data_IF_845381258114
#
_entry.id   IF_845381258114
#
_cell.length_a   1.000
_cell.length_b   1.000
_cell.length_c   1.000
_cell.angle_alpha   90.00
_cell.angle_beta   90.00
_cell.angle_gamma   90.00
#
_symmetry.space_group_name_H-M   'P 1'
#
loop_
_entity.id
_entity.type
_entity.pdbx_description
1 polymer ?
#
# COMPACT_ATOMS: atom_id res chain seq x y z
N UNK A 1 9.22 -15.75 -13.28
CA UNK A 1 9.68 -14.70 -13.81
C UNK A 1 10.70 -14.16 -12.86
N UNK A 2 11.39 -15.19 -11.87
CA UNK A 2 12.91 -14.74 -10.63
C UNK A 2 12.68 -13.65 -10.00
N UNK A 3 11.44 -13.14 -9.42
CA UNK A 3 11.14 -12.07 -8.62
C UNK A 3 11.08 -13.01 -7.37
N UNK A 4 11.81 -12.50 -6.06
CA UNK A 4 11.94 -12.65 -4.87
C UNK A 4 11.40 -11.07 -3.96
N UNK A 5 11.33 -10.33 -4.41
CA UNK A 5 10.94 -9.26 -3.86
C UNK A 5 9.25 -8.46 -4.31
N UNK A 6 8.46 -8.94 -3.63
CA UNK A 6 7.02 -7.50 -4.33
C UNK A 6 6.17 -6.99 -2.64
N UNK A 7 6.45 -6.00 -3.37
CA UNK A 7 6.08 -4.71 -1.99
C UNK A 7 4.86 -4.06 -2.89
N UNK A 8 5.02 -3.06 -2.17
CA UNK A 8 3.75 -1.65 -2.65
C UNK A 8 2.41 -1.64 -2.95
N UNK A 9 1.54 -2.94 -3.08
CA UNK A 9 0.22 -3.14 -3.80
C UNK A 9 -0.48 -2.08 -3.90
N UNK A 10 -0.84 -2.18 -4.89
CA UNK A 10 -2.09 -1.04 -5.21
C UNK A 10 -3.47 -1.56 -5.28
N UNK A 11 -4.98 -1.55 -5.27
CA UNK A 11 -6.31 -2.02 -5.74
C UNK A 11 -6.92 -1.09 -6.16
N UNK A 12 -7.53 -1.82 -7.12
CA UNK A 12 -8.85 -1.05 -7.76
C UNK A 12 -9.85 -1.95 -8.33
N UNK A 13 -10.76 -1.70 -8.39
CA UNK A 13 -11.73 -2.19 -8.70
C UNK A 13 -12.43 -1.71 -10.23
N UNK A 14 -12.47 -2.32 -11.47
CA UNK A 14 -12.95 -2.00 -12.44
C UNK A 14 -13.88 -2.87 -13.64
N UNK A 15 -14.74 -3.01 -14.32
CA UNK A 15 -15.40 -3.47 -15.10
C UNK A 15 -15.79 -4.71 -14.53
N UNK A 16 -16.00 -5.31 -13.48
CA UNK A 16 -16.35 -6.49 -12.88
C UNK A 16 -15.43 -6.73 -12.38
N UNK A 17 -13.94 -6.44 -12.51
CA UNK A 17 -12.59 -7.24 -12.11
C UNK A 17 -12.00 -6.31 -11.10
N UNK A 18 -11.26 -6.84 -10.19
CA UNK A 18 -9.81 -6.08 -9.03
C UNK A 18 -9.12 -6.48 -9.82
N UNK A 19 -8.90 -5.17 -9.88
CA UNK A 19 -7.01 -5.33 -10.23
C UNK A 19 -5.85 -5.06 -9.33
N UNK A 20 -4.57 -5.57 -9.04
CA UNK A 20 -3.75 -5.04 -8.03
C UNK A 20 -2.57 -5.14 -9.01
N UNK A 21 -1.79 -3.98 -8.86
CA UNK A 21 -0.57 -3.69 -8.92
C UNK A 21 0.47 -4.20 -7.68
N UNK A 22 1.64 -4.55 -8.04
CA UNK A 22 2.80 -4.42 -7.21
C UNK A 22 4.22 -4.11 -7.87
N UNK A 23 5.29 -3.56 -7.12
CA UNK A 23 6.70 -3.74 -7.62
C UNK A 23 6.89 -4.77 -7.86
N UNK A 24 8.24 -5.27 -8.46
CA UNK A 24 8.95 -6.84 -8.22
C UNK A 24 10.24 -6.25 -8.26
N UNK A 25 10.88 -7.41 -7.55
CA UNK A 25 12.22 -6.85 -7.75
C UNK A 25 12.95 -8.19 -8.13
N UNK A 26 14.51 -8.60 -8.42
CA UNK A 26 14.75 -10.11 -8.11
C UNK A 26 15.44 -9.77 -6.95
N UNK A 27 15.60 -8.95 -6.21
CA UNK A 27 16.68 -9.01 -4.88
C UNK A 27 15.90 -8.29 -3.91
N UNK A 28 16.10 -6.79 -3.82
CA UNK A 28 14.57 -6.39 -2.99
C UNK A 28 14.75 -4.86 -3.82
N UNK A 29 13.78 -3.78 -3.08
CA UNK A 29 13.82 -2.75 -4.03
C UNK A 29 14.77 -1.43 -4.55
N UNK A 30 15.78 -1.92 -3.81
CA UNK A 30 16.62 -1.44 -4.28
C UNK A 30 17.94 -1.73 -5.02
N UNK A 31 17.41 -3.11 -5.27
CA UNK A 31 18.91 -3.99 -5.64
C UNK A 31 18.20 -4.54 -6.72
N UNK A 32 19.04 -4.06 -8.27
CA UNK A 32 18.28 -4.84 -9.74
C UNK A 32 17.02 -4.48 -10.16
N UNK A 33 16.55 -4.56 -11.09
CA UNK A 33 15.77 -4.36 -12.44
C UNK A 33 14.56 -4.28 -11.93
N UNK A 34 14.00 -3.05 -11.51
CA UNK A 34 12.25 -3.19 -10.73
C UNK A 34 11.13 -3.03 -12.08
N UNK A 35 10.46 -3.86 -11.61
CA UNK A 35 9.06 -3.87 -13.00
C UNK A 35 8.03 -3.87 -11.65
N UNK A 36 6.80 -3.35 -12.47
CA UNK A 36 5.43 -3.33 -11.88
C UNK A 36 4.48 -4.63 -12.83
N UNK A 37 4.02 -5.41 -11.66
CA UNK A 37 2.78 -6.03 -12.40
C UNK A 37 1.90 -6.04 -12.23
N UNK A 38 0.85 -6.36 -12.74
CA UNK A 38 -0.78 -6.46 -13.03
C UNK A 38 -0.95 -7.63 -12.62
N UNK A 39 -2.27 -8.16 -11.58
CA UNK A 39 -2.70 -9.25 -11.72
C UNK A 39 -4.64 -8.84 -11.80
N UNK A 40 -5.10 -9.42 -12.18
CA UNK A 40 -6.61 -9.50 -12.14
C UNK A 40 -7.50 -10.45 -11.74
N UNK A 41 -8.93 -10.41 -11.01
CA UNK A 41 -9.51 -11.33 -10.56
C UNK A 41 -11.22 -10.86 -10.95
N UNK A 42 -12.13 -11.75 -10.93
CA UNK A 42 -13.28 -11.85 -11.28
C UNK A 42 -13.88 -11.77 -9.72
N UNK A 43 -13.58 -12.62 -8.72
CA UNK A 43 -13.80 -12.48 -7.54
C UNK A 43 -12.87 -12.59 -5.98
N UNK A 44 -12.17 -11.92 -6.57
CA UNK A 44 -10.99 -11.83 -5.40
C UNK A 44 -10.21 -12.63 -5.11
N UNK A 45 -10.58 -14.19 -5.43
CA UNK A 45 -9.91 -15.44 -5.13
C UNK A 45 -8.70 -16.22 -6.07
N UNK A 46 -9.35 -16.10 -6.82
CA UNK A 46 -8.38 -16.67 -8.16
C UNK A 46 -8.02 -15.80 -8.95
N UNK A 47 -6.86 -15.35 -8.81
CA UNK A 47 -6.05 -14.35 -9.48
C UNK A 47 -5.35 -14.65 -10.91
N UNK A 48 -5.44 -14.16 -11.95
CA UNK A 48 -3.93 -14.41 -13.43
C UNK A 48 -2.77 -14.33 -12.82
N UNK A 49 -2.26 -15.44 -13.93
CA UNK A 49 -0.66 -14.81 -13.78
C UNK A 49 -0.34 -13.08 -14.10
N UNK A 50 0.60 -12.81 -13.21
CA UNK A 50 1.09 -11.67 -13.15
C UNK A 50 1.70 -11.44 -14.54
N UNK A 51 1.40 -9.71 -15.01
CA UNK A 51 2.01 -9.46 -16.12
C UNK A 51 2.57 -8.18 -15.87
N UNK A 52 3.55 -8.32 -16.95
CA UNK A 52 4.82 -6.61 -16.65
C UNK A 52 3.79 -5.62 -17.52
N UNK A 53 3.30 -4.48 -16.74
CA UNK A 53 2.52 -3.20 -16.93
C UNK A 53 3.89 -2.22 -16.82
N UNK A 54 4.42 -2.26 -16.12
CA UNK A 54 6.03 -0.98 -16.74
C UNK A 54 7.15 -2.20 -16.59
N UNK A 55 7.71 -2.35 -17.51
CA UNK A 55 9.15 -3.14 -17.37
C UNK A 55 10.24 -1.67 -17.55
N UNK A 56 11.06 -2.85 -17.00
CA UNK A 56 12.38 -1.99 -17.22
C UNK A 56 12.67 -1.59 -19.07
N UNK A 57 13.64 -0.80 -19.29
CA UNK A 57 13.80 -0.38 -20.52
C UNK A 57 15.39 0.08 -20.34
N UNK A 58 15.76 0.14 -21.46
CA UNK A 58 16.92 1.20 -21.54
C UNK A 58 16.82 2.15 -22.32
N UNK A 59 17.84 3.15 -21.42
CA UNK A 59 17.39 4.20 -21.83
C UNK A 59 19.21 5.05 -21.62
N UNK A 60 19.84 5.73 -22.57
CA UNK A 60 21.55 6.23 -22.79
C UNK A 60 22.41 4.84 -22.30
N UNK A 61 22.23 3.93 -22.71
CA UNK A 61 23.04 2.86 -22.22
C UNK A 61 23.09 2.25 -21.11
N UNK A 62 22.12 2.73 -20.23
CA UNK A 62 21.73 1.76 -19.07
C UNK A 62 20.10 1.80 -18.74
N UNK A 63 19.79 0.39 -18.21
CA UNK A 63 18.29 0.48 -17.93
C UNK A 63 17.75 1.04 -16.61
N UNK A 64 16.07 1.20 -16.67
CA UNK A 64 15.82 2.25 -16.07
C UNK A 64 15.29 1.03 -14.79
N UNK A 65 14.39 1.37 -13.73
CA UNK A 65 14.17 0.95 -13.03
C UNK A 65 12.54 1.70 -12.16
N UNK A 66 11.43 0.65 -12.22
CA UNK A 66 10.22 1.12 -11.63
C UNK A 66 10.10 1.42 -10.46
N UNK A 67 9.73 2.10 -9.70
CA UNK A 67 9.67 2.83 -8.21
C UNK A 67 8.08 2.58 -7.83
N UNK A 68 7.96 2.59 -6.32
CA UNK A 68 6.86 2.66 -5.71
C UNK A 68 6.01 3.30 -5.46
N UNK A 69 6.03 4.56 -6.57
CA UNK A 69 5.00 5.20 -6.47
C UNK A 69 3.96 5.22 -8.00
N UNK A 70 3.24 3.93 -7.63
CA UNK A 70 2.15 3.57 -8.30
C UNK A 70 0.84 3.77 -8.15
N UNK A 71 -0.26 3.60 -8.59
CA UNK A 71 -1.69 4.05 -8.47
C UNK A 71 -2.48 3.55 -9.49
N UNK A 72 -3.35 3.42 -9.22
CA UNK A 72 -4.91 3.75 -10.59
C UNK A 72 -5.46 4.65 -10.26
N UNK A 73 -6.19 4.63 -11.99
CA UNK A 73 -6.97 5.88 -11.68
C UNK A 73 -7.68 5.42 -13.16
N UNK A 74 -9.45 5.80 -12.76
CA UNK A 74 -10.17 5.50 -13.51
C UNK A 74 -10.82 7.10 -14.13
N UNK A 75 -11.04 7.63 -14.96
CA UNK A 75 -11.38 8.73 -15.26
C UNK A 75 -12.40 8.30 -15.65
N UNK A 76 -13.63 9.96 -15.85
CA UNK A 76 -14.80 10.26 -16.01
C UNK A 76 -15.26 9.24 -16.98
N UNK A 77 -14.44 9.48 -17.95
CA UNK A 77 -14.61 8.42 -19.14
C UNK A 77 -14.85 6.99 -19.08
N UNK A 78 -14.25 6.28 -18.17
CA UNK A 78 -14.36 4.77 -17.92
C UNK A 78 -12.99 4.31 -18.23
N UNK A 79 -11.90 5.26 -18.93
CA UNK A 79 -10.85 4.51 -19.01
C UNK A 79 -10.10 4.04 -17.71
N UNK A 80 -8.91 3.16 -17.34
CA UNK A 80 -8.49 2.75 -16.42
C UNK A 80 -7.10 3.06 -16.53
N UNK A 81 -6.57 4.21 -15.56
CA UNK A 81 -4.57 4.06 -16.26
C UNK A 81 -4.02 3.62 -14.84
N UNK A 82 -3.32 2.77 -15.28
CA UNK A 82 -2.33 2.46 -14.02
C UNK A 82 -0.66 3.86 -14.02
N UNK A 83 0.11 3.90 -13.21
CA UNK A 83 0.97 4.80 -12.78
C UNK A 83 1.87 3.72 -11.94
N UNK A 84 3.33 4.59 -12.61
CA UNK A 84 4.87 4.53 -11.85
C UNK A 84 5.46 5.39 -12.03
N UNK A 85 6.29 6.04 -11.32
CA UNK A 85 7.88 6.52 -11.41
C UNK A 85 8.65 5.53 -12.02
N UNK A 86 9.62 5.90 -13.18
CA UNK A 86 10.74 5.89 -13.59
C UNK A 86 12.09 6.58 -13.15
N UNK A 87 12.97 5.88 -13.24
CA UNK A 87 14.52 6.25 -12.86
C UNK A 87 15.36 5.82 -13.54
N UNK A 88 16.48 6.01 -13.96
CA UNK A 88 17.76 6.08 -14.19
C UNK A 88 18.10 4.94 -13.50
N UNK A 89 18.89 3.80 -13.59
CA UNK A 89 19.59 3.02 -12.55
C UNK A 89 20.84 3.32 -12.15
N UNK A 90 21.69 4.09 -12.39
CA UNK A 90 22.64 5.17 -11.83
C UNK A 90 21.71 6.07 -10.33
N UNK A 91 20.87 6.08 -10.96
CA UNK A 91 19.56 7.38 -9.61
C UNK A 91 19.00 6.06 -8.19
N UNK A 92 20.06 4.43 -8.53
CA UNK A 92 19.23 3.58 -7.45
C UNK A 92 19.86 3.54 -6.05
N UNK A 93 19.26 3.74 -4.89
CA UNK A 93 20.09 4.49 -3.72
C UNK A 93 20.89 3.48 -3.30
N UNK A 94 21.90 3.91 -2.58
CA UNK A 94 23.02 3.00 -2.16
C UNK A 94 22.09 2.34 -0.47
N UNK A 95 22.83 1.47 -0.11
CA UNK A 95 22.22 0.43 0.72
C UNK A 95 21.89 1.07 1.68
N UNK A 96 22.67 2.53 2.41
CA UNK A 96 22.46 3.25 3.64
C UNK A 96 20.75 4.22 3.38
N UNK A 97 20.07 3.96 4.04
CA UNK A 97 19.03 4.81 4.30
C UNK A 97 18.96 6.02 4.52
N UNK A 98 20.04 6.96 3.44
CA UNK A 98 19.69 8.15 3.42
C UNK A 98 18.89 8.63 3.13
N UNK A 99 17.98 9.37 3.52
CA UNK A 99 16.59 10.22 3.10
C UNK A 99 16.92 11.29 1.72
N UNK A 100 15.99 10.87 0.88
CA UNK A 100 16.18 11.00 -0.66
C UNK A 100 15.99 12.82 -0.48
N UNK A 101 16.80 13.31 -0.51
CA UNK A 101 16.50 14.68 -0.73
C UNK A 101 17.28 15.17 -2.21
N UNK A 102 16.63 14.26 -3.63
CA UNK A 102 17.43 14.61 -4.71
C UNK A 102 17.70 13.36 -5.72
N UNK A 103 16.59 12.48 -5.94
CA UNK A 103 16.24 11.60 -6.53
C UNK A 103 16.27 12.48 -7.95
N UNK A 104 17.25 11.92 -9.20
CA UNK A 104 17.22 12.55 -10.21
C UNK A 104 15.95 11.28 -11.41
N UNK A 105 14.85 11.31 -10.67
CA UNK A 105 13.77 10.37 -11.76
C UNK A 105 13.06 11.18 -12.58
N UNK A 106 13.06 10.20 -13.89
CA UNK A 106 12.78 10.88 -15.32
C UNK A 106 11.36 11.70 -14.84
N UNK A 107 10.56 10.72 -14.29
CA UNK A 107 9.03 11.52 -13.72
C UNK A 107 8.06 10.42 -13.87
N UNK A 108 6.94 10.70 -13.69
CA UNK A 108 5.50 9.76 -13.52
C UNK A 108 5.39 9.09 -14.78
N UNK A 109 5.17 7.86 -15.06
CA UNK A 109 4.59 7.31 -16.47
C UNK A 109 3.55 6.71 -16.05
N UNK A 110 2.96 6.81 -16.78
CA UNK A 110 1.02 5.98 -16.84
C UNK A 110 0.68 5.30 -18.71
N UNK A 111 0.18 4.36 -17.78
CA UNK A 111 -0.24 3.29 -18.82
C UNK A 111 -2.04 3.01 -19.15
N UNK A 112 -2.82 2.95 -20.23
CA UNK A 112 -3.90 2.37 -20.16
C UNK A 112 -3.83 1.09 -20.14
N UNK A 113 -4.59 0.27 -19.37
CA UNK A 113 -5.40 -0.83 -19.41
C UNK A 113 -6.52 -0.90 -20.00
N UNK A 114 -6.70 -1.54 -21.13
CA UNK A 114 -7.71 -1.75 -21.73
C UNK A 114 -8.71 -2.61 -21.52
N UNK A 115 -9.86 -2.85 -22.31
CA UNK A 115 -11.12 -3.71 -21.51
C UNK A 115 -10.55 -5.44 -21.73
N UNK A 116 -10.10 -5.56 -22.66
CA UNK A 116 -9.75 -6.37 -23.35
C UNK A 116 -8.31 -7.08 -22.50
N UNK A 117 -7.96 -6.28 -21.50
CA UNK A 117 -6.62 -6.88 -20.56
C UNK A 117 -5.25 -6.45 -21.59
N UNK A 118 -5.75 -6.03 -22.59
CA UNK A 118 -4.14 -5.23 -23.00
C UNK A 118 -3.31 -3.75 -22.89
N UNK A 119 -2.42 -3.86 -23.01
CA UNK A 119 -2.07 -2.70 -22.53
C UNK A 119 -1.45 -1.41 -23.50
N UNK A 120 -2.16 -0.58 -23.48
CA UNK A 120 -1.43 0.63 -24.24
C UNK A 120 0.07 1.40 -24.34
N UNK A 121 0.24 2.40 -25.51
CA UNK A 121 1.69 2.91 -24.88
C UNK A 121 2.14 3.31 -23.54
N UNK A 122 2.93 3.37 -23.00
CA UNK A 122 3.58 3.80 -21.90
C UNK A 122 4.09 5.67 -22.44
N UNK A 123 3.26 6.80 -21.44
CA UNK A 123 3.37 7.79 -21.68
C UNK A 123 4.13 8.73 -20.14
N UNK A 124 5.05 9.90 -20.37
CA UNK A 124 5.07 10.25 -19.05
C UNK A 124 3.43 11.15 -18.75
N UNK A 125 3.19 11.48 -18.04
CA UNK A 125 2.37 12.12 -17.14
C UNK A 125 2.74 13.53 -16.80
N UNK A 126 4.24 13.39 -15.94
CA UNK A 126 4.49 14.23 -15.38
C UNK A 126 6.45 14.07 -15.77
N UNK A 127 6.97 14.98 -16.34
CA UNK A 127 8.66 15.03 -16.55
C UNK A 127 9.08 15.77 -15.92
N UNK A 128 10.68 15.48 -15.58
CA UNK A 128 11.68 16.64 -14.89
C UNK A 128 12.43 17.07 -15.47
N UNK A 129 11.91 18.24 -16.02
CA UNK A 129 12.53 18.74 -17.25
C UNK A 129 13.52 20.16 -17.10
N UNK A 130 13.66 20.01 -15.62
CA UNK A 130 14.60 20.52 -14.47
C UNK A 130 15.84 19.68 -15.01
N UNK A 131 15.97 18.63 -15.26
CA UNK A 131 17.06 17.56 -15.25
C UNK A 131 17.40 17.03 -16.56
N UNK A 132 16.36 16.85 -17.06
CA UNK A 132 16.55 16.07 -18.46
C UNK A 132 16.15 16.68 -19.35
N UNK A 133 16.90 16.63 -20.60
CA UNK A 133 16.32 17.08 -21.92
C UNK A 133 15.34 16.60 -22.69
N UNK A 134 14.38 17.00 -23.45
CA UNK A 134 13.20 16.14 -24.03
C UNK A 134 13.46 14.84 -24.79
N UNK A 135 14.77 15.05 -25.62
CA UNK A 135 15.16 13.55 -26.34
C UNK A 135 16.00 12.55 -25.17
N UNK A 136 16.14 12.66 -23.78
CA UNK A 136 16.43 12.26 -22.69
C UNK A 136 15.67 11.11 -21.85
N UNK A 137 14.19 11.13 -22.45
CA UNK A 137 13.20 10.40 -21.92
C UNK A 137 12.97 9.31 -22.43
N UNK A 138 12.49 7.89 -21.73
CA UNK A 138 12.59 6.63 -22.23
C UNK A 138 11.28 6.71 -22.97
N UNK A 139 10.18 7.43 -22.88
CA UNK A 139 8.81 7.31 -23.07
C UNK A 139 8.41 8.58 -23.45
N UNK A 140 7.52 9.08 -24.52
CA UNK A 140 7.30 10.11 -25.14
C UNK A 140 6.06 10.81 -23.66
N UNK A 141 5.84 12.57 -23.69
CA UNK A 141 5.06 13.29 -22.98
C UNK A 141 3.15 12.58 -23.59
N UNK A 142 2.29 12.71 -22.41
CA UNK A 142 1.17 12.28 -22.94
C UNK A 142 0.30 13.05 -23.88
N UNK A 143 0.32 14.20 -24.32
CA UNK A 143 -0.27 15.13 -24.73
C UNK A 143 0.75 14.96 -26.55
N UNK A 144 1.05 14.02 -26.39
CA UNK A 144 1.94 13.28 -28.00
C UNK A 144 1.03 12.20 -27.85
N UNK A 145 -0.11 11.60 -27.87
CA UNK A 145 -1.01 10.65 -27.60
C UNK A 145 -1.66 10.78 -28.97
N UNK A 146 -2.04 9.93 -30.17
CA UNK A 146 -2.80 10.34 -30.81
C UNK A 146 -4.66 8.88 -30.58
N UNK A 147 -4.49 9.48 -29.06
CA UNK A 147 -5.78 9.31 -28.74
C UNK A 147 -6.10 10.30 -27.65
N UNK A 148 -7.15 10.96 -28.16
CA UNK A 148 -7.94 12.37 -27.74
C UNK A 148 -8.64 11.95 -26.33
N UNK A 149 -8.82 10.48 -25.91
CA UNK A 149 -9.20 9.80 -24.62
C UNK A 149 -8.40 9.70 -23.42
N UNK A 150 -7.36 9.19 -23.86
CA UNK A 150 -6.39 9.35 -23.31
C UNK A 150 -5.63 10.87 -22.48
N UNK A 151 -5.60 11.84 -23.77
CA UNK A 151 -5.28 12.83 -23.73
C UNK A 151 -6.32 13.59 -22.02
N UNK A 152 -7.09 13.08 -22.37
CA UNK A 152 -8.75 13.87 -21.49
C UNK A 152 -8.37 13.16 -20.07
N UNK A 153 -8.03 11.18 -20.23
CA UNK A 153 -7.87 11.09 -18.99
C UNK A 153 -6.88 11.59 -18.23
N UNK A 154 -5.52 11.83 -18.57
CA UNK A 154 -4.48 12.37 -18.24
C UNK A 154 -4.73 13.83 -17.67
N UNK A 155 -5.64 14.27 -18.34
CA UNK A 155 -5.80 16.10 -18.12
C UNK A 155 -6.79 16.03 -16.39
N UNK A 156 -7.73 15.15 -16.56
CA UNK A 156 -8.44 14.66 -15.74
C UNK A 156 -7.96 14.16 -14.18
N UNK A 157 -6.62 13.69 -14.52
CA UNK A 157 -5.73 12.72 -13.50
C UNK A 157 -5.13 14.24 -12.72
N UNK A 158 -4.21 15.07 -13.98
CA UNK A 158 -3.96 15.62 -13.32
C UNK A 158 -4.52 17.16 -12.79
N UNK A 159 -6.02 16.97 -12.60
CA UNK A 159 -6.81 18.04 -11.70
C UNK A 159 -7.12 17.55 -10.52
N UNK A 160 -7.25 16.12 -10.40
CA UNK A 160 -7.23 15.76 -9.08
C UNK A 160 -6.68 15.20 -8.41
N UNK A 161 -6.64 16.29 -7.28
CA UNK A 161 -5.25 16.40 -6.37
C UNK A 161 -5.39 15.62 -4.89
N UNK A 162 -6.74 14.70 -4.68
CA UNK A 162 -6.83 13.60 -3.90
C UNK A 162 -6.36 12.30 -4.19
N UNK A 163 -6.79 11.90 -5.44
CA UNK A 163 -6.23 10.43 -6.23
C UNK A 163 -4.75 10.48 -5.86
N UNK A 164 -4.13 11.32 -6.19
CA UNK A 164 -2.64 11.67 -6.66
C UNK A 164 -2.23 11.53 -5.13
N UNK A 165 -2.70 11.45 -3.88
CA UNK A 165 -1.99 11.30 -2.71
C UNK A 165 -1.77 10.21 -2.29
N UNK A 166 -2.68 9.05 -2.87
CA UNK A 166 -2.16 7.68 -2.42
C UNK A 166 -1.30 7.09 -3.36
N UNK A 167 -0.43 7.82 -3.82
CA UNK A 167 0.74 7.62 -4.69
C UNK A 167 2.02 7.80 -4.35
N UNK A 168 2.04 8.88 -3.93
CA UNK A 168 3.35 9.55 -3.52
C UNK A 168 3.48 8.91 -1.91
N UNK A 169 4.62 8.66 -2.14
CA UNK A 169 6.01 7.82 -0.80
C UNK A 169 6.80 9.21 -0.40
N UNK A 170 7.91 9.92 -1.40
CA UNK A 170 8.77 10.61 -0.99
C UNK A 170 9.42 11.89 -2.17
N UNK A 171 8.26 11.63 -3.02
CA UNK A 171 8.96 12.73 -4.49
C UNK A 171 7.80 13.65 -4.80
N UNK A 172 8.08 14.70 -5.11
CA UNK A 172 7.03 15.62 -5.79
C UNK A 172 7.64 15.47 -7.38
N UNK A 173 6.42 15.55 -8.07
CA UNK A 173 7.10 15.90 -9.02
C UNK A 173 6.99 17.50 -9.82
N UNK A 174 7.64 17.96 -9.98
CA UNK A 174 7.98 19.36 -10.69
C UNK A 174 6.89 19.75 -11.10
N UNK A 175 6.05 18.89 -12.11
CA UNK A 175 4.86 19.58 -12.56
C UNK A 175 3.39 18.82 -12.43
N UNK A 176 3.73 18.39 -10.90
CA UNK A 176 1.82 17.83 -10.57
C UNK A 176 1.89 18.83 -8.92
N UNK A 177 0.70 19.46 -9.17
CA UNK A 177 0.16 19.88 -8.40
C UNK A 177 -0.05 19.41 -7.36
N UNK A 178 1.04 19.23 -5.91
CA UNK A 178 1.04 18.37 -4.67
C UNK A 178 0.82 19.62 -3.95
N UNK A 179 -0.18 19.54 -2.80
CA UNK A 179 -0.36 20.27 -1.81
C UNK A 179 1.09 20.66 -1.06
N UNK A 180 1.44 21.50 -1.22
CA UNK A 180 2.68 22.09 -0.28
C UNK A 180 2.55 22.10 1.19
N UNK A 181 1.01 22.33 1.51
CA UNK A 181 0.95 22.85 2.85
C UNK A 181 0.71 20.93 3.80
N UNK A 182 0.88 20.35 2.82
CA UNK A 182 0.72 19.18 3.50
C UNK A 182 2.60 18.32 3.57
N UNK A 183 3.14 18.91 2.88
CA UNK A 183 4.87 18.50 2.61
C UNK A 183 5.70 19.31 3.48
N UNK A 184 5.33 20.50 3.41
CA UNK A 184 6.22 21.80 4.28
C UNK A 184 6.33 21.72 5.77
N UNK A 185 5.09 20.98 6.05
CA UNK A 185 4.66 21.90 7.79
C UNK A 185 6.15 20.63 8.79
N UNK A 186 6.56 21.65 9.38
CA UNK A 186 7.45 21.29 10.60
C UNK A 186 6.29 20.47 11.70
N UNK A 187 6.41 19.47 12.10
CA UNK A 187 6.06 19.00 13.73
C UNK A 187 7.28 18.28 13.89
N UNK A 188 6.96 18.84 15.66
CA UNK A 188 8.23 18.66 16.70
C UNK A 188 9.64 18.93 15.92
N UNK A 189 9.47 20.28 15.71
CA UNK A 189 10.91 20.39 14.94
C UNK A 189 11.94 19.49 13.87
N UNK A 190 10.99 18.71 13.40
CA UNK A 190 11.44 17.65 11.81
C UNK A 190 10.27 18.12 10.89
N UNK A 191 10.78 18.32 9.56
CA UNK A 191 10.34 18.51 8.39
C UNK A 191 10.07 16.84 8.34
N UNK A 192 8.35 17.00 8.46
CA UNK A 192 7.58 15.22 8.53
C UNK A 192 7.32 15.47 7.07
N UNK A 193 7.50 14.93 6.26
CA UNK A 193 7.09 14.73 4.84
C UNK A 193 5.75 14.06 5.10
N UNK A 194 4.69 14.36 4.21
CA UNK A 194 3.42 13.38 3.83
C UNK A 194 3.59 12.16 3.29
N UNK A 195 3.21 11.02 3.82
CA UNK A 195 4.07 10.01 2.46
C UNK A 195 2.79 8.99 3.12
N UNK A 196 2.42 8.73 1.59
CA UNK A 196 2.01 7.39 1.62
C UNK A 196 0.20 7.66 2.19
N UNK A 197 -0.22 8.88 2.31
CA UNK A 197 -1.65 9.13 2.15
C UNK A 197 -2.33 8.11 1.90
N UNK A 198 -3.83 7.58 2.51
CA UNK A 198 -4.83 7.51 2.35
C UNK A 198 -5.98 8.92 2.66
N UNK A 199 -6.94 8.77 2.19
CA UNK A 199 -7.95 9.88 2.37
C UNK A 199 -9.19 9.03 2.17
N UNK A 200 -10.53 9.79 3.20
CA UNK A 200 -11.84 9.61 2.60
C UNK A 200 -12.35 10.89 3.32
N UNK A 201 -13.44 10.96 2.55
CA UNK A 201 -14.78 12.17 2.64
C UNK A 201 -15.55 11.95 4.33
N UNK A 202 -15.69 12.87 4.99
CA UNK A 202 -16.88 12.39 5.92
C UNK A 202 -18.26 12.70 5.31
N UNK A 203 -18.98 12.66 6.57
CA UNK A 203 -20.57 12.85 5.89
C UNK A 203 -21.05 14.98 6.63
N UNK A 204 -19.44 15.33 6.41
CA UNK A 204 -19.83 16.66 6.86
C UNK A 204 -19.09 17.47 5.02
N UNK A 205 -19.13 15.99 4.15
CA UNK A 205 -17.83 16.86 3.82
C UNK A 205 -16.15 17.13 3.85
N UNK A 206 -15.64 17.15 4.96
CA UNK A 206 -14.14 17.72 5.33
C UNK A 206 -13.73 15.83 4.36
N UNK A 207 -12.69 16.02 4.03
CA UNK A 207 -11.42 15.26 3.97
C UNK A 207 -10.68 15.04 4.64
N UNK A 208 -10.89 14.02 5.25
CA UNK A 208 -9.42 13.34 6.07
C UNK A 208 -8.50 12.31 5.24
N UNK A 209 -6.91 12.97 5.83
CA UNK A 209 -6.07 12.50 5.37
C UNK A 209 -5.51 11.58 6.24
N UNK A 210 -4.70 10.63 6.27
CA UNK A 210 -3.98 9.81 7.10
C UNK A 210 -2.94 9.43 6.37
N UNK A 211 -1.60 9.36 7.12
CA UNK A 211 -0.10 8.92 7.01
C UNK A 211 0.62 8.04 7.95
N UNK A 212 1.69 7.67 7.45
CA UNK A 212 2.55 7.50 8.78
C UNK A 212 2.88 8.13 9.45
N UNK A 213 3.15 7.54 10.72
CA UNK A 213 3.62 7.46 12.03
C UNK A 213 2.36 8.69 12.83
N UNK A 214 1.51 8.24 12.09
CA UNK A 214 -0.21 8.34 13.04
C UNK A 214 -0.45 9.83 12.89
N UNK A 215 -0.35 10.86 11.59
CA UNK A 215 -0.16 12.26 10.98
C UNK A 215 -1.79 11.70 10.11
N UNK A 216 -2.14 12.96 10.03
CA UNK A 216 -3.22 13.30 10.35
C UNK A 216 -3.39 15.00 9.72
N UNK A 217 -4.24 15.86 8.49
CA UNK A 217 -4.84 16.57 8.42
C UNK A 217 -6.16 16.74 7.89
N UNK A 218 -6.99 18.00 7.52
CA UNK A 218 -8.46 17.89 7.07
C UNK A 218 -8.41 18.87 5.99
N UNK A 219 -8.75 18.77 5.51
CA UNK A 219 -9.27 19.47 3.59
C UNK A 219 -11.13 20.00 3.66
N UNK A 220 -11.40 21.16 3.48
CA UNK A 220 -12.91 21.61 3.22
C UNK A 220 -13.07 22.03 1.80
N UNK A 221 -11.85 21.70 1.06
CA UNK A 221 -12.15 22.09 -0.08
C UNK A 221 -11.36 21.37 -1.38
N UNK A 222 -11.41 20.04 -0.99
CA UNK A 222 -11.37 18.96 -1.78
C UNK A 222 -9.46 18.97 -2.22
N UNK A 223 -8.97 19.09 -1.23
CA UNK A 223 -7.34 19.09 -0.92
C UNK A 223 -6.94 20.10 -1.33
N UNK A 224 -7.42 21.06 -1.26
CA UNK A 224 -6.79 22.48 -2.56
C UNK A 224 -5.46 23.29 -1.00
N UNK A 225 -6.21 22.92 0.33
CA UNK A 225 -5.60 23.60 1.47
C UNK A 225 -6.16 22.34 2.05
N UNK A 226 -5.04 22.54 3.43
CA UNK A 226 -4.93 21.60 4.39
C UNK A 226 -5.00 22.54 5.64
N UNK A 227 -5.56 21.46 6.51
CA UNK A 227 -5.18 22.27 8.30
C UNK A 227 -4.03 21.73 8.67
N UNK A 228 -3.43 22.53 9.90
CA UNK A 228 -2.33 22.14 10.43
C UNK A 228 -1.95 20.87 10.87
N UNK A 229 -0.84 19.89 10.53
CA UNK A 229 -0.97 18.04 10.79
C UNK A 229 -1.22 17.93 12.32
N UNK A 230 -1.25 16.83 12.29
CA UNK A 230 -2.05 16.79 13.90
C UNK A 230 -1.12 14.82 13.94
N UNK A 231 -0.63 14.68 15.17
CA UNK A 231 -0.49 13.24 15.52
C UNK A 231 -1.54 12.79 15.86
N UNK A 232 -2.11 12.02 15.36
CA UNK A 232 -3.81 10.48 15.77
C UNK A 232 -3.49 10.45 17.42
N UNK A 233 -4.53 10.65 18.04
CA UNK A 233 -4.20 10.31 19.63
C UNK A 233 -4.90 9.11 19.71
N UNK A 234 -5.91 8.63 18.46
CA UNK A 234 -6.62 7.31 19.22
C UNK A 234 -6.30 5.79 18.45
N UNK A 235 -5.19 6.13 17.58
CA UNK A 235 -3.92 4.91 17.34
C UNK A 235 -2.34 5.59 16.77
N UNK A 236 -2.05 4.58 17.68
CA UNK A 236 -0.08 5.05 17.66
C UNK A 236 0.03 4.08 16.40
N UNK A 237 0.70 4.45 15.24
CA UNK A 237 1.11 3.79 14.68
C UNK A 237 2.55 3.66 13.78
N UNK A 238 3.62 3.36 13.59
CA UNK A 238 4.86 3.43 12.62
C UNK A 238 5.15 3.73 11.95
N UNK A 239 6.27 3.24 11.11
CA UNK A 239 6.29 3.98 9.52
C UNK A 239 6.24 3.26 8.69
N UNK A 240 4.55 2.54 8.92
CA UNK A 240 3.78 2.06 7.97
C UNK A 240 2.85 2.33 7.59
N UNK A 241 2.54 2.57 6.42
CA UNK A 241 0.89 2.91 6.08
C UNK A 241 0.01 2.25 6.63
N UNK A 242 -0.97 3.28 6.48
CA UNK A 242 -2.45 3.59 6.98
C UNK A 242 -2.90 3.49 5.97
N UNK A 243 -4.18 2.45 6.00
CA UNK A 243 -5.54 2.90 5.29
C UNK A 243 -6.55 3.79 5.99
N UNK A 244 -7.27 4.58 6.02
CA UNK A 244 -8.54 4.74 5.96
C UNK A 244 -9.54 4.82 4.91
N UNK A 245 -10.95 4.56 5.34
CA UNK A 245 -12.23 4.54 4.33
C UNK A 245 -13.40 4.90 4.97
N UNK A 246 -14.43 5.03 4.10
CA UNK A 246 -15.97 5.27 4.77
C UNK A 246 -16.16 3.73 4.18
N UNK A 247 -16.88 3.42 5.64
CA UNK A 247 -17.62 1.48 4.95
C UNK A 247 -19.36 1.79 4.64
N UNK A 248 -20.11 1.25 4.24
CA UNK A 248 -21.37 0.86 3.51
C UNK A 248 -22.54 1.12 4.94
N UNK A 249 -21.95 0.59 5.95
CA UNK A 249 -22.54 1.45 7.01
C UNK A 249 -22.77 2.83 7.95
N UNK A 250 -21.84 3.42 6.86
CA UNK A 250 -21.99 5.02 7.14
C UNK A 250 -20.68 5.20 8.26
N UNK A 251 -19.84 3.83 8.87
CA UNK A 251 -18.68 4.12 9.62
C UNK A 251 -18.31 4.63 8.50
N UNK A 252 -16.51 4.74 9.55
CA UNK A 252 -15.50 4.95 9.09
C UNK A 252 -14.80 4.02 9.55
N UNK A 253 -13.70 3.23 8.66
CA UNK A 253 -12.73 2.59 9.22
C UNK A 253 -10.93 2.43 9.04
N UNK A 254 -10.26 2.62 9.67
CA UNK A 254 -8.88 2.67 9.65
C UNK A 254 -7.93 1.38 9.92
N UNK A 255 -6.82 1.12 9.31
CA UNK A 255 -6.09 0.07 9.18
C UNK A 255 -4.79 0.56 9.42
N UNK A 256 -4.26 0.12 10.80
CA UNK A 256 -2.26 0.86 10.94
C UNK A 256 -1.65 -0.43 11.65
N UNK A 257 -0.57 -0.08 12.04
CA UNK A 257 0.30 -1.09 12.64
C UNK A 257 1.05 -0.44 13.78
N UNK A 258 0.81 -1.09 14.56
CA UNK A 258 1.38 -0.39 16.13
C UNK A 258 2.79 -0.85 16.28
N UNK A 259 3.54 0.60 16.99
CA UNK A 259 4.96 0.71 17.49
C UNK A 259 5.08 -0.42 18.11
N UNK A 260 5.67 -1.93 17.59
CA UNK A 260 6.33 -2.46 18.19
C UNK A 260 8.07 -2.48 18.81
N UNK A 261 8.42 -2.50 19.81
CA UNK A 261 9.77 -2.60 19.84
C UNK A 261 10.86 -2.52 18.54
N UNK A 262 11.66 -1.99 18.06
CA UNK A 262 12.41 -2.02 17.32
C UNK A 262 11.99 -1.18 15.51
N UNK A 263 12.75 -0.63 15.32
CA UNK A 263 12.07 -0.23 13.80
C UNK A 263 11.36 -0.66 12.97
N UNK A 264 10.91 -1.70 13.21
CA UNK A 264 10.89 -3.07 12.35
C UNK A 264 9.36 -3.17 12.79
N UNK A 265 8.85 -2.51 13.74
CA UNK A 265 7.27 -3.67 14.28
C UNK A 265 6.51 -3.08 13.20
N UNK A 266 5.67 -4.33 12.41
CA UNK A 266 5.07 -4.09 11.42
C UNK A 266 3.69 -4.97 11.77
N UNK A 267 3.71 -5.77 12.87
CA UNK A 267 2.73 -6.68 13.14
C UNK A 267 1.64 -6.36 14.53
N UNK A 268 0.74 -7.06 15.06
CA UNK A 268 -0.16 -7.32 13.68
C UNK A 268 -1.07 -6.04 12.91
N UNK A 269 -1.59 -6.56 12.03
CA UNK A 269 -2.59 -5.43 11.43
C UNK A 269 -3.41 -5.27 12.16
N UNK A 270 -4.04 -3.83 12.59
CA UNK A 270 -5.30 -4.03 13.41
C UNK A 270 -5.70 -2.70 12.50
N UNK A 271 -7.31 -3.01 12.89
CA UNK A 271 -8.59 -2.12 12.28
C UNK A 271 -8.90 -1.66 13.17
N UNK A 272 -9.35 -0.31 13.22
CA UNK A 272 -10.24 0.34 14.25
C UNK A 272 -11.60 1.26 13.21
N UNK A 273 -12.74 1.20 13.87
CA UNK A 273 -13.77 2.03 13.76
C UNK A 273 -14.35 2.85 14.40
N UNK A 274 -14.95 4.14 13.55
CA UNK A 274 -15.58 5.70 13.67
C UNK A 274 -16.59 6.00 13.50
N UNK A 275 -17.13 6.28 14.07
CA UNK A 275 -18.83 7.16 14.26
C UNK A 275 -18.18 8.97 13.16
N UNK A 276 -17.32 9.21 13.59
CA UNK A 276 -16.80 10.39 13.36
C UNK A 276 -15.78 10.83 11.91
N UNK A 277 -15.32 9.63 11.84
CA UNK A 277 -13.92 9.50 11.05
C UNK A 277 -12.96 10.56 11.70
N UNK A 278 -12.82 10.60 13.11
CA UNK A 278 -11.83 11.32 13.60
C UNK A 278 -11.08 10.40 15.07
N UNK A 279 -12.49 9.89 15.53
CA UNK A 279 -12.01 9.28 16.92
C UNK A 279 -12.47 7.94 16.24
N UNK A 280 -11.03 7.03 16.08
CA UNK A 280 -11.18 5.14 16.20
C UNK A 280 -11.10 4.66 17.57
N UNK A 281 -12.05 3.84 17.15
CA UNK A 281 -11.87 2.78 19.33
C UNK A 281 -11.92 1.50 18.54
N UNK A 282 -12.06 0.50 19.17
CA UNK A 282 -12.39 -0.81 19.32
C UNK A 282 -11.29 -1.75 18.19
N UNK A 283 -10.12 -1.55 18.21
CA UNK A 283 -9.13 -2.04 17.59
C UNK A 283 -9.63 -3.54 17.69
N UNK A 284 -9.21 -4.13 16.52
CA UNK A 284 -9.36 -5.53 16.24
C UNK A 284 -8.48 -6.05 15.26
N UNK A 285 -8.36 -7.12 15.21
CA UNK A 285 -7.55 -7.86 14.55
C UNK A 285 -7.65 -8.68 13.29
N UNK A 286 -7.04 -8.23 12.49
CA UNK A 286 -7.27 -8.74 11.05
C UNK A 286 -6.21 -9.56 10.29
N UNK A 287 -5.26 -9.69 10.19
CA UNK A 287 -4.22 -10.35 10.19
C UNK A 287 -2.66 -10.60 10.99
N UNK A 288 -2.92 -11.62 11.72
CA UNK A 288 -1.51 -12.43 12.36
C UNK A 288 -1.02 -13.46 11.92
N UNK A 289 -1.12 -13.54 10.56
CA UNK A 289 0.00 -14.41 10.30
C UNK A 289 1.37 -14.48 10.11
N UNK A 290 2.20 -14.75 10.94
CA UNK A 290 3.54 -14.54 10.15
C UNK A 290 3.86 -15.74 9.89
N UNK A 291 4.01 -15.62 8.00
CA UNK A 291 4.44 -16.52 7.09
C UNK A 291 6.21 -16.53 7.30
N UNK A 292 6.37 -17.80 7.14
CA UNK A 292 7.97 -18.27 6.83
C UNK A 292 8.34 -17.39 5.81
N UNK A 293 9.23 -16.77 5.84
CA UNK A 293 10.11 -15.67 4.59
C UNK A 293 10.74 -17.09 3.47
N UNK A 294 10.81 -17.02 2.55
CA UNK A 294 11.27 -17.98 1.20
C UNK A 294 12.83 -17.64 1.21
N UNK A 295 12.98 -16.39 1.04
CA UNK A 295 14.25 -15.87 0.16
C UNK A 295 14.54 -15.11 1.47
N UNK A 296 14.49 -14.65 2.30
CA UNK A 296 15.00 -14.47 3.42
C UNK A 296 16.25 -12.93 3.90
N UNK A 297 15.55 -12.53 2.04
CA UNK A 297 16.35 -10.77 1.68
C UNK A 297 16.31 -9.88 2.91
N UNK A 298 17.42 -9.11 3.21
CA UNK A 298 17.64 -8.21 4.56
C UNK A 298 16.23 -7.45 4.28
N UNK A 299 15.75 -7.26 3.40
CA UNK A 299 14.57 -6.28 2.71
C UNK A 299 13.02 -7.33 3.07
N UNK A 300 13.26 -8.26 2.99
CA UNK A 300 12.03 -9.30 2.92
C UNK A 300 11.48 -9.20 4.93
N UNK A 301 11.18 -8.07 5.15
CA UNK A 301 10.54 -8.36 6.63
C UNK A 301 9.09 -8.14 6.75
N UNK A 302 8.93 -7.87 7.93
CA UNK A 302 7.93 -7.80 8.52
C UNK A 302 6.28 -8.58 7.60
N UNK A 303 5.51 -9.41 8.94
CA UNK A 303 4.16 -10.12 8.07
C UNK A 303 3.80 -9.13 6.72
N UNK A 304 3.12 -7.93 7.38
CA UNK A 304 2.03 -7.24 6.98
C UNK A 304 2.53 -6.21 6.56
N UNK A 305 2.95 -6.01 5.21
CA UNK A 305 3.25 -4.07 4.86
C UNK A 305 2.85 -3.75 4.11
N UNK A 306 2.23 -2.19 4.18
CA UNK A 306 1.77 -1.57 2.97
C UNK A 306 0.44 -1.93 2.79
N UNK A 307 -0.36 -1.45 3.45
CA UNK A 307 -1.92 -1.51 3.17
C UNK A 307 -2.50 -0.74 2.07
N UNK A 308 -3.42 -1.36 1.37
CA UNK A 308 -4.25 -0.37 0.38
C UNK A 308 -5.42 -0.83 0.14
N UNK A 309 -6.44 -0.37 0.20
CA UNK A 309 -8.20 -0.64 -0.02
C UNK A 309 -8.35 0.30 -1.55
N UNK A 310 -9.80 -0.27 -1.18
CA UNK A 310 -10.18 0.54 -2.58
C UNK A 310 -10.57 2.08 -2.51
N UNK A 311 -10.04 2.80 -3.35
CA UNK A 311 -10.21 4.65 -2.98
C UNK A 311 -11.79 4.77 -3.24
N UNK A 312 -12.21 5.88 -2.53
CA UNK A 312 -13.55 6.47 -2.73
C UNK A 312 -13.61 7.39 -4.02
N UNK A 313 -14.91 7.20 -5.13
CA UNK A 313 -15.64 7.12 -6.46
C UNK A 313 -15.23 6.18 -7.37
N UNK A 314 -14.33 5.00 -6.63
CA UNK A 314 -14.32 4.14 -7.99
C UNK A 314 -15.64 3.58 -8.05
N UNK A 315 -15.96 2.51 -9.26
CA UNK A 315 -17.13 1.88 -9.39
C UNK A 315 -17.58 0.88 -8.33
N UNK A 316 -18.48 0.82 -8.16
CA UNK A 316 -19.61 0.38 -7.62
C UNK A 316 -18.71 -1.63 -7.41
N UNK A 317 -18.38 -1.14 -6.10
CA UNK A 317 -17.18 -2.80 -5.52
C UNK A 317 -18.13 -3.51 -5.36
N UNK A 318 -18.29 -4.57 -5.30
CA UNK A 318 -18.90 -6.68 -5.54
C UNK A 318 -18.97 -6.37 -4.17
N UNK A 319 -20.16 -6.09 -3.39
CA UNK A 319 -20.57 -6.19 -2.34
C UNK A 319 -20.35 -4.92 -1.07
N UNK A 320 -20.53 -5.07 0.11
CA UNK A 320 -20.52 -3.81 0.97
C UNK A 320 -19.07 -3.96 1.60
N UNK A 321 -18.43 -4.90 1.57
CA UNK A 321 -17.21 -5.58 2.41
C UNK A 321 -16.21 -4.34 1.98
N UNK A 322 -15.00 -4.46 3.09
CA UNK A 322 -13.88 -3.77 3.36
C UNK A 322 -13.13 -4.78 2.26
N UNK A 323 -12.17 -4.39 1.39
CA UNK A 323 -11.19 -4.91 0.15
C UNK A 323 -10.26 -4.71 0.69
N UNK A 324 -8.99 -5.46 1.18
CA UNK A 324 -7.14 -4.70 1.04
C UNK A 324 -6.68 -5.29 0.78
N UNK A 325 -5.12 -4.76 0.13
CA UNK A 325 -4.32 -5.30 0.04
C UNK A 325 -3.01 -5.30 0.57
N UNK A 326 -1.92 -5.96 0.75
CA UNK A 326 -0.57 -5.78 1.27
C UNK A 326 0.08 -6.81 0.90
N UNK A 327 1.42 -6.48 1.10
CA UNK A 327 2.46 -7.90 0.68
C UNK A 327 2.93 -8.25 2.32
N UNK A 328 3.02 -9.80 2.66
CA UNK A 328 3.54 -10.49 3.41
C UNK A 328 5.36 -10.73 3.35
N UNK A 329 5.50 -10.10 4.23
CA UNK A 329 7.24 -10.13 4.45
C UNK A 329 7.83 -9.63 2.95
N UNK A 330 7.13 -9.35 2.38
CA UNK A 330 7.78 -8.25 1.04
C UNK A 330 8.35 -9.60 0.13
N UNK A 331 7.36 -10.71 -0.19
CA UNK A 331 7.66 -11.69 -0.95
C UNK A 331 6.23 -12.15 -1.28
N UNK A 332 4.78 -11.98 -0.87
CA UNK A 332 3.86 -12.16 -1.52
C UNK A 332 2.70 -11.06 -1.40
N UNK A 333 2.12 -11.25 -2.05
CA UNK A 333 1.11 -10.07 -2.60
C UNK A 333 -0.29 -10.88 -1.71
N UNK A 334 -0.77 -10.22 -0.85
CA UNK A 334 -2.20 -11.01 -0.25
C UNK A 334 -3.57 -9.69 -0.01
N UNK A 335 -4.69 -10.21 -0.49
CA UNK A 335 -5.70 -9.51 0.00
C UNK A 335 -6.88 -9.84 0.75
N UNK A 336 -7.11 -9.20 1.61
CA UNK A 336 -8.50 -9.31 2.39
C UNK A 336 -9.66 -9.06 2.22
N UNK A 337 -10.50 -9.68 2.50
CA UNK A 337 -12.22 -9.04 2.70
C UNK A 337 -12.51 -9.17 3.62
N UNK A 338 -13.03 -7.72 4.03
CA UNK A 338 -13.89 -7.75 5.70
C UNK A 338 -14.42 -7.71 5.53
N UNK A 339 -15.77 -7.92 5.93
CA UNK A 339 -17.05 -8.01 5.94
C UNK A 339 -17.73 -6.71 6.89
N UNK A 340 -19.11 -5.90 6.99
CA UNK A 340 -19.28 -5.04 7.05
C UNK A 340 -20.35 -5.05 7.52
N UNK A 341 -20.82 -4.96 8.82
CA UNK A 341 -19.96 -3.93 10.18
C UNK A 341 -18.67 -4.84 10.46
N UNK A 342 -17.94 -3.43 10.67
CA UNK A 342 -16.48 -3.80 11.15
C UNK A 342 -16.42 -4.40 12.51
N UNK A 343 -16.45 -6.04 13.11
CA UNK A 343 -16.97 -6.04 14.58
C UNK A 343 -16.35 -7.13 15.20
N UNK A 344 -15.74 -6.91 16.16
CA UNK A 344 -15.19 -7.81 16.77
C UNK A 344 -16.33 -9.26 17.81
N UNK A 345 -16.14 -9.95 16.95
CA UNK A 345 -16.92 -11.21 17.61
C UNK A 345 -16.06 -12.77 17.64
N UNK A 346 -16.33 -12.79 19.11
CA UNK A 346 -15.53 -14.73 18.70
C UNK A 346 -16.78 -15.30 19.10
N UNK A 347 -16.91 -16.73 18.39
CA UNK A 347 -17.81 -17.64 18.49
C UNK A 347 -17.70 -18.25 19.30
N UNK A 348 -16.66 -18.52 20.15
CA UNK A 348 -16.59 -19.44 21.13
C UNK A 348 -15.34 -18.81 22.31
N UNK A 349 -16.44 -19.19 23.22
CA UNK A 349 -15.81 -18.37 24.55
C UNK A 349 -14.51 -18.97 25.18
N UNK A 350 -14.06 -19.98 24.50
CA UNK A 350 -12.87 -20.62 24.33
C UNK A 350 -12.42 -20.91 23.03
N UNK A 351 -11.32 -19.90 22.42
CA UNK A 351 -10.79 -20.39 20.85
C UNK A 351 -10.12 -21.76 21.04
N UNK A 352 -9.16 -21.49 22.18
CA UNK A 352 -8.18 -23.13 22.04
C UNK A 352 -7.92 -23.40 23.53
N UNK A 353 -8.38 -24.70 23.99
CA UNK A 353 -8.36 -25.71 25.13
C UNK A 353 -6.91 -25.89 25.25
N UNK A 354 -6.56 -26.41 23.88
CA UNK A 354 -5.02 -27.17 23.66
C UNK A 354 -5.10 -28.96 23.95
N UNK A 355 -6.40 -29.29 24.46
CA UNK A 355 -6.88 -30.47 24.45
C UNK A 355 -6.35 -31.58 23.59
N UNK A 356 -6.38 -31.59 22.16
CA UNK A 356 -6.98 -32.19 21.36
C UNK A 356 -5.35 -32.47 20.43
N UNK A 357 -4.30 -30.95 21.11
CA UNK A 357 -2.70 -30.49 20.55
C UNK A 357 -1.90 -31.85 21.75
N UNK A 358 -1.04 -32.24 20.52
CA UNK A 358 -0.05 -33.33 20.90
C UNK A 358 0.77 -32.84 20.50
N UNK A 359 1.57 -31.87 20.01
CA UNK A 359 2.62 -31.43 19.34
C UNK A 359 2.60 -29.99 18.61
N UNK A 360 3.48 -29.27 18.77
CA UNK A 360 3.15 -27.81 17.89
C UNK A 360 2.85 -27.96 16.66
N UNK A 361 3.21 -28.88 15.64
CA UNK A 361 2.71 -29.12 14.20
C UNK A 361 1.27 -29.62 14.69
N UNK A 362 0.58 -29.86 15.31
CA UNK A 362 -0.97 -29.80 15.08
C UNK A 362 -1.65 -28.51 15.45
N UNK A 363 -1.10 -27.21 16.02
CA UNK A 363 -1.67 -25.97 16.42
C UNK A 363 -1.64 -25.25 14.50
N UNK A 364 -2.61 -25.92 13.93
CA UNK A 364 -3.02 -25.40 12.40
C UNK A 364 -3.55 -24.04 12.61
N UNK A 365 -4.23 -23.69 13.95
CA UNK A 365 -4.86 -22.34 13.77
C UNK A 365 -4.09 -21.33 14.23
N UNK A 366 -2.63 -21.66 14.66
CA UNK A 366 -1.84 -20.66 15.81
C UNK A 366 -0.72 -20.36 14.80
N UNK A 367 -0.09 -19.18 14.55
CA UNK A 367 1.25 -19.03 14.14
C UNK A 367 2.03 -18.55 15.19
N UNK A 368 2.65 -19.82 15.20
CA UNK A 368 3.29 -19.71 16.49
C UNK A 368 5.46 -19.15 16.50
N UNK A 369 5.07 -17.97 15.87
CA UNK A 369 6.36 -17.54 15.77
C UNK A 369 7.02 -17.48 17.32
N UNK A 370 8.41 -17.96 16.89
CA UNK A 370 9.43 -17.82 18.02
C UNK A 370 9.84 -17.26 17.65
N UNK A 371 10.89 -16.06 18.63
CA UNK A 371 12.25 -15.76 18.27
C UNK A 371 13.26 -16.42 18.77
N UNK A 372 14.13 -16.02 18.01
CA UNK A 372 15.73 -16.86 17.98
C UNK A 372 15.82 -17.40 19.50
N UNK A 373 15.40 -16.76 20.87
CA UNK A 373 15.68 -16.97 22.06
C UNK A 373 14.49 -17.70 22.84
N UNK A 374 13.51 -18.48 22.22
CA UNK A 374 12.05 -18.65 23.14
C UNK A 374 11.98 -20.33 22.41
N UNK A 375 11.94 -21.05 23.62
CA UNK A 375 10.94 -22.86 22.82
C UNK A 375 9.92 -22.36 23.28
N UNK A 376 8.83 -23.60 22.50
CA UNK A 376 7.51 -23.35 22.44
C UNK A 376 7.13 -24.80 22.62
N UNK A 377 6.54 -25.59 23.60
CA UNK A 377 6.74 -27.14 23.61
C UNK A 377 4.82 -27.32 24.26
N UNK A 378 4.57 -28.16 24.28
CA UNK A 378 3.38 -28.74 24.74
C UNK A 378 3.56 -29.20 26.05
N UNK A 379 2.76 -28.82 27.10
CA UNK A 379 3.23 -29.52 27.88
C UNK A 379 1.99 -29.85 28.92
N UNK A 380 1.94 -31.30 29.52
CA UNK A 380 0.58 -31.32 30.55
C UNK A 380 0.85 -31.03 31.85
N UNK A 381 0.12 -30.40 32.63
CA UNK A 381 0.38 -29.75 33.99
C UNK A 381 -0.33 -30.89 35.04
N UNK A 382 0.62 -31.27 36.00
CA UNK A 382 0.36 -32.27 37.23
C UNK A 382 -1.06 -31.47 38.18
N UNK A 383 -1.01 -29.95 38.21
CA UNK A 383 -2.09 -29.37 38.55
C UNK A 383 -3.78 -29.25 38.18
N UNK A 384 -3.69 -29.18 36.47
CA UNK A 384 -4.95 -29.26 36.29
C UNK A 384 -5.34 -30.58 35.39
N UNK A 385 -4.18 -31.41 35.32
CA UNK A 385 -3.70 -32.45 34.08
C UNK A 385 -4.61 -31.60 33.04
N UNK A 386 -4.41 -31.03 32.57
CA UNK A 386 -4.65 -30.13 31.26
C UNK A 386 -3.55 -30.07 30.12
N UNK A 387 -3.94 -30.00 29.06
CA UNK A 387 -2.52 -29.86 27.63
C UNK A 387 -2.51 -28.03 27.82
N UNK A 388 -1.43 -27.35 27.89
CA UNK A 388 -1.14 -26.22 27.81
C UNK A 388 0.34 -26.05 27.15
N UNK A 389 -0.04 -24.84 26.17
CA UNK A 389 1.42 -24.76 25.54
C UNK A 389 2.08 -23.67 26.62
N UNK A 390 3.72 -24.03 26.59
CA UNK A 390 4.82 -23.77 27.47
C UNK A 390 5.33 -22.81 26.57
N UNK A 391 5.70 -21.88 27.33
CA UNK A 391 6.79 -20.74 26.53
C UNK A 391 8.03 -20.43 27.39
N UNK A 392 9.58 -20.82 26.92
CA UNK A 392 10.74 -20.88 27.81
C UNK A 392 11.47 -20.03 26.69
N UNK A 393 12.10 -18.95 27.93
CA UNK A 393 13.62 -18.71 27.40
C UNK A 393 14.78 -19.39 26.97
#
# INVERSE_FOLDING_TARGET
>A
LGFTFHHHPMLTYWQDHFYVLCNACPVHEERGLTEILLMKSGNGKDWSSPEIVFPHVMCKGEPTFCNHRMGFYISPSGKLLASTAYFPQSEMPPQSGSEDTGKKYFGVAIREINKDGSFGKIYFIAQNNSLYAENEFPFPYYTESDDPGLIAACESLRKDKLITLHWWEQIRPENFDFPESLTDQIVDGNRKFAKAISYYHRNDGAVVALWKNSKSALSYDEGQSWTDVVNLKTFSGGYAKVWGQKTEDGMYAASWRPLGEGSWGRYPQLWATSKDGIIFDGAMHVNGEVIRRYDGGSKNIGPCNYQRGLYEGGPDIPGKDVWVVYSMSKEDIWISRIPVPLVSSSEKYVMEDFESIKGIGDLKAWNVYHPQCATVEMEQTDEIQNMCMKLSD
#
